data_IF_298719802632
#
_entry.id   IF_298719802632
#
_cell.length_a   1.000
_cell.length_b   1.000
_cell.length_c   1.000
_cell.angle_alpha   90.00
_cell.angle_beta   90.00
_cell.angle_gamma   90.00
#
_symmetry.space_group_name_H-M   'P 1'
#
loop_
_entity.id
_entity.type
_entity.pdbx_description
1 polymer ?
#
# COMPACT_ATOMS: atom_id res chain seq x y z
N UNK A 1 22.07 3.58 -6.74
CA UNK A 1 20.48 4.66 -6.46
C UNK A 1 19.82 2.55 -6.93
N UNK A 2 19.02 3.03 -4.93
CA UNK A 2 18.24 1.71 -4.70
C UNK A 2 17.06 2.06 -5.29
N UNK A 3 16.31 0.65 -5.76
CA UNK A 3 15.04 0.88 -6.27
C UNK A 3 14.35 -0.64 -5.67
N UNK A 4 13.01 -0.22 -5.83
CA UNK A 4 12.30 -1.32 -5.05
C UNK A 4 11.15 -2.03 -6.17
N UNK A 5 11.06 -3.45 -6.28
CA UNK A 5 10.26 -4.15 -6.78
C UNK A 5 9.99 -5.33 -6.31
N UNK A 6 8.37 -5.28 -6.23
CA UNK A 6 7.49 -6.14 -5.70
C UNK A 6 7.14 -7.09 -6.43
N UNK A 7 7.72 -7.13 -7.92
CA UNK A 7 7.74 -8.56 -8.73
C UNK A 7 8.68 -9.17 -9.15
N UNK A 8 9.50 -10.29 -8.45
CA UNK A 8 10.68 -10.71 -8.79
C UNK A 8 10.68 -12.36 -9.58
N UNK A 9 11.36 -12.27 -10.78
CA UNK A 9 11.13 -14.14 -11.04
C UNK A 9 12.76 -13.92 -11.56
N UNK A 10 13.23 -15.28 -10.59
CA UNK A 10 14.50 -15.94 -10.50
C UNK A 10 14.12 -17.52 -11.31
N UNK A 11 15.06 -17.67 -11.93
CA UNK A 11 15.40 -18.53 -13.12
C UNK A 11 16.92 -19.14 -12.67
N UNK A 12 16.53 -20.74 -12.82
CA UNK A 12 17.46 -21.69 -12.06
C UNK A 12 17.57 -22.70 -13.12
N UNK A 13 19.07 -22.99 -13.52
CA UNK A 13 19.37 -23.82 -14.68
C UNK A 13 20.25 -24.92 -14.38
N UNK A 14 19.77 -26.06 -13.40
CA UNK A 14 20.75 -26.64 -12.79
C UNK A 14 21.35 -27.71 -13.79
N UNK A 15 22.78 -28.20 -13.68
CA UNK A 15 23.35 -29.05 -14.56
C UNK A 15 22.92 -30.43 -14.92
N UNK A 16 21.55 -30.58 -13.86
CA UNK A 16 21.08 -32.25 -13.95
C UNK A 16 20.24 -32.06 -15.00
N UNK A 17 19.51 -30.56 -15.45
CA UNK A 17 18.24 -30.92 -16.15
C UNK A 17 18.83 -31.22 -17.76
N UNK A 18 20.19 -31.10 -17.99
CA UNK A 18 20.20 -31.88 -19.19
C UNK A 18 21.30 -32.86 -19.16
N UNK A 19 21.04 -33.69 -18.32
CA UNK A 19 22.26 -34.84 -18.05
C UNK A 19 23.46 -34.30 -17.54
N UNK A 20 23.87 -33.25 -17.11
CA UNK A 20 25.39 -32.94 -16.74
C UNK A 20 25.82 -32.53 -15.92
N UNK A 21 26.83 -33.35 -15.56
CA UNK A 21 27.36 -33.16 -13.80
C UNK A 21 28.45 -32.06 -13.45
N UNK A 22 28.12 -30.06 -13.29
CA UNK A 22 28.92 -29.66 -12.80
C UNK A 22 28.52 -28.71 -11.67
N UNK A 23 29.29 -28.22 -10.59
CA UNK A 23 29.64 -27.72 -9.38
C UNK A 23 28.38 -26.46 -9.55
N UNK A 24 27.42 -26.46 -9.05
CA UNK A 24 26.46 -25.38 -8.32
C UNK A 24 26.92 -23.70 -7.81
N UNK A 25 26.76 -23.05 -8.67
CA UNK A 25 27.65 -21.44 -8.47
C UNK A 25 26.03 -20.64 -8.70
N UNK A 26 26.66 -19.27 -8.65
CA UNK A 26 25.56 -18.10 -8.69
C UNK A 26 24.80 -18.14 -10.22
N UNK A 27 24.22 -17.55 -10.34
CA UNK A 27 23.56 -17.73 -11.70
C UNK A 27 24.51 -17.03 -12.91
N UNK A 28 24.41 -17.93 -13.86
CA UNK A 28 25.09 -16.96 -14.73
C UNK A 28 24.36 -16.26 -15.82
N UNK A 29 24.67 -15.45 -16.92
CA UNK A 29 24.39 -14.47 -17.65
C UNK A 29 23.15 -15.22 -18.46
N UNK A 30 23.33 -16.07 -19.03
CA UNK A 30 21.86 -16.71 -19.24
C UNK A 30 20.90 -17.32 -18.96
N UNK A 31 20.84 -17.63 -17.15
CA UNK A 31 20.31 -17.90 -16.61
C UNK A 31 19.29 -16.53 -16.25
N UNK A 32 20.48 -15.32 -15.74
CA UNK A 32 19.57 -13.99 -15.69
C UNK A 32 19.13 -13.81 -16.95
N UNK A 33 19.42 -13.55 -18.09
CA UNK A 33 18.88 -13.15 -19.28
C UNK A 33 17.46 -14.53 -19.28
N UNK A 34 16.89 -15.49 -19.23
CA UNK A 34 15.76 -15.83 -19.32
C UNK A 34 15.06 -16.01 -18.30
N UNK A 35 15.56 -15.20 -17.21
CA UNK A 35 14.66 -15.02 -16.10
C UNK A 35 14.09 -13.38 -16.34
N UNK A 36 15.16 -12.53 -16.99
CA UNK A 36 14.48 -11.32 -17.14
C UNK A 36 13.39 -11.43 -18.35
N UNK A 37 13.68 -12.29 -19.48
CA UNK A 37 12.58 -12.40 -20.37
C UNK A 37 11.35 -13.62 -20.10
N UNK A 38 11.49 -13.90 -18.87
CA UNK A 38 9.96 -14.47 -18.44
C UNK A 38 9.42 -13.75 -17.55
N UNK A 39 9.92 -12.86 -16.80
CA UNK A 39 9.66 -11.87 -15.90
C UNK A 39 9.16 -10.80 -16.98
N UNK A 40 9.53 -10.22 -18.13
CA UNK A 40 8.69 -9.09 -18.63
C UNK A 40 7.61 -9.68 -19.66
N UNK A 41 7.36 -10.86 -19.88
CA UNK A 41 6.16 -11.47 -20.18
C UNK A 41 5.39 -11.25 -19.36
N UNK A 42 5.53 -11.50 -18.02
CA UNK A 42 4.47 -11.79 -17.05
C UNK A 42 4.14 -10.55 -16.53
N UNK A 43 4.77 -10.21 -16.38
CA UNK A 43 4.63 -8.52 -15.88
C UNK A 43 3.60 -7.39 -15.88
N UNK A 44 3.47 -7.22 -17.34
CA UNK A 44 2.31 -6.90 -17.63
C UNK A 44 0.56 -7.33 -17.10
N UNK A 45 0.74 -8.13 -16.43
CA UNK A 45 -0.58 -9.17 -16.01
C UNK A 45 -0.49 -9.27 -14.62
N UNK A 46 0.32 -8.88 -13.93
CA UNK A 46 0.53 -7.97 -12.41
C UNK A 46 -0.28 -7.58 -12.05
N UNK A 47 -1.09 -7.48 -10.97
CA UNK A 47 -2.08 -6.25 -10.56
C UNK A 47 -0.83 -5.17 -9.62
N UNK A 48 -1.81 -4.57 -9.71
CA UNK A 48 -0.88 -3.55 -8.95
C UNK A 48 -1.14 -3.36 -7.57
N UNK A 49 -0.46 -2.85 -6.78
CA UNK A 49 0.00 -3.15 -5.27
C UNK A 49 -1.08 -2.95 -4.37
N UNK A 50 -2.14 -1.48 -5.00
CA UNK A 50 -3.54 -1.39 -4.03
C UNK A 50 -4.34 -2.52 -4.95
N UNK A 51 -4.51 -3.44 -6.15
CA UNK A 51 -4.92 -4.39 -5.71
C UNK A 51 -4.91 -5.58 -5.08
N UNK A 52 -3.22 -5.63 -4.91
CA UNK A 52 -3.21 -7.28 -4.26
C UNK A 52 -1.71 -6.53 -3.83
N UNK A 53 -1.44 -6.11 -2.56
CA UNK A 53 -0.56 -5.79 -1.72
C UNK A 53 0.59 -6.84 -1.04
N UNK A 54 1.19 -7.32 -1.78
CA UNK A 54 2.04 -8.23 -2.12
C UNK A 54 3.25 -7.97 -3.26
N UNK A 55 4.71 -8.44 -2.00
CA UNK A 55 6.02 -8.74 -2.81
C UNK A 55 5.66 -10.40 -3.79
N UNK A 56 6.07 -10.47 -4.71
CA UNK A 56 5.93 -11.55 -5.44
C UNK A 56 6.85 -12.34 -5.72
N UNK A 57 7.50 -13.39 -5.34
CA UNK A 57 8.60 -14.56 -5.98
C UNK A 57 8.05 -15.32 -6.72
N UNK A 58 8.25 -15.15 -7.46
CA UNK A 58 8.77 -16.69 -9.00
C UNK A 58 9.98 -17.03 -8.36
N UNK A 59 10.06 -18.40 -8.49
CA UNK A 59 11.63 -19.13 -8.77
C UNK A 59 10.75 -20.05 -9.61
N UNK A 60 11.52 -20.48 -11.13
CA UNK A 60 11.57 -21.09 -11.94
C UNK A 60 12.31 -22.12 -11.99
N UNK A 61 12.71 -23.51 -11.17
CA UNK A 61 14.00 -24.46 -11.32
C UNK A 61 13.65 -25.40 -12.64
N UNK A 62 14.52 -25.45 -13.49
CA UNK A 62 14.20 -26.31 -14.65
C UNK A 62 14.43 -27.61 -14.70
N UNK A 63 14.02 -28.40 -14.33
CA UNK A 63 14.41 -30.12 -13.88
C UNK A 63 14.62 -30.84 -15.33
N UNK A 64 14.17 -30.43 -16.59
CA UNK A 64 14.86 -31.11 -17.35
C UNK A 64 14.43 -29.79 -18.99
N UNK A 65 15.51 -29.96 -19.88
CA UNK A 65 15.64 -29.05 -20.67
C UNK A 65 15.98 -29.77 -22.07
N UNK A 66 15.26 -29.89 -22.89
CA UNK A 66 15.55 -30.18 -24.28
C UNK A 66 14.78 -28.99 -25.38
N UNK A 67 14.16 -27.80 -25.11
CA UNK A 67 13.50 -26.67 -25.90
C UNK A 67 13.77 -25.50 -24.98
N UNK A 68 12.99 -24.86 -25.12
CA UNK A 68 12.99 -23.16 -24.43
C UNK A 68 12.55 -23.69 -23.04
N UNK A 69 13.09 -23.39 -22.15
CA UNK A 69 13.16 -23.63 -20.48
C UNK A 69 12.22 -22.23 -20.55
N UNK A 70 13.02 -21.06 -21.44
CA UNK A 70 12.73 -20.11 -20.67
C UNK A 70 10.97 -19.49 -20.95
N UNK A 71 10.45 -20.53 -22.04
CA UNK A 71 9.03 -19.92 -22.68
C UNK A 71 8.44 -20.80 -21.94
N UNK A 72 9.03 -22.16 -21.23
CA UNK A 72 7.78 -22.73 -20.38
C UNK A 72 8.15 -22.05 -18.14
N UNK A 73 9.21 -21.50 -18.58
CA UNK A 73 8.89 -20.61 -17.47
C UNK A 73 7.78 -19.54 -17.46
N UNK A 74 7.76 -18.77 -18.52
CA UNK A 74 6.50 -17.55 -18.64
C UNK A 74 4.92 -18.82 -18.53
N UNK A 75 4.62 -20.07 -18.80
CA UNK A 75 3.87 -20.85 -19.00
C UNK A 75 3.44 -20.96 -17.32
N UNK A 76 4.76 -21.86 -16.90
CA UNK A 76 4.44 -22.30 -15.43
C UNK A 76 4.20 -21.32 -14.68
N UNK A 77 5.11 -20.11 -14.64
CA UNK A 77 4.74 -18.72 -14.31
C UNK A 77 3.70 -18.11 -13.93
N UNK A 78 2.96 -18.19 -15.05
CA UNK A 78 1.24 -17.99 -15.36
C UNK A 78 0.79 -18.73 -14.16
N UNK A 79 1.03 -20.20 -14.32
CA UNK A 79 0.13 -21.23 -13.34
C UNK A 79 0.14 -20.99 -12.09
N UNK A 80 1.83 -20.97 -12.07
CA UNK A 80 1.93 -20.73 -10.64
C UNK A 80 1.73 -19.56 -9.53
N UNK A 81 1.43 -18.13 -10.18
CA UNK A 81 1.12 -17.02 -10.01
C UNK A 81 -0.74 -17.50 -9.51
N UNK A 82 -1.73 -18.13 -10.82
CA UNK A 82 -2.84 -18.22 -10.65
C UNK A 82 -3.54 -19.20 -9.48
N UNK A 83 -2.43 -20.19 -8.98
CA UNK A 83 -2.62 -21.43 -8.07
C UNK A 83 -2.23 -20.58 -6.88
N UNK A 84 -1.26 -19.53 -6.96
CA UNK A 84 -1.07 -18.91 -5.18
C UNK A 84 -1.78 -17.97 -4.93
N UNK A 85 -3.26 -18.01 -6.19
CA UNK A 85 -4.22 -16.92 -5.55
C UNK A 85 -3.69 -15.66 -6.24
N UNK A 86 -3.18 -14.93 -6.88
CA UNK A 86 -2.47 -13.78 -7.48
C UNK A 86 -3.94 -13.57 -8.25
N UNK A 87 -4.09 -12.23 -8.27
CA UNK A 87 -5.47 -11.72 -9.20
C UNK A 87 -4.58 -11.35 -10.66
N UNK A 88 -3.68 -12.08 -11.90
CA UNK A 88 -3.05 -11.70 -12.76
C UNK A 88 -4.15 -11.65 -13.48
N UNK A 89 -4.48 -10.60 -14.61
CA UNK A 89 -5.76 -9.84 -15.64
C UNK A 89 -6.07 -11.15 -16.65
N UNK A 90 -4.82 -12.00 -16.98
CA UNK A 90 -5.12 -13.09 -17.93
C UNK A 90 -3.59 -14.29 -17.43
N UNK A 91 -3.90 -15.38 -18.38
CA UNK A 91 -3.00 -16.00 -18.59
C UNK A 91 -1.76 -15.89 -19.29
N UNK A 92 -0.77 -16.49 -19.41
CA UNK A 92 0.25 -16.14 -20.90
C UNK A 92 1.21 -17.07 -21.14
N UNK A 93 0.83 -17.62 -21.90
CA UNK A 93 2.13 -18.71 -22.51
C UNK A 93 3.02 -18.33 -23.59
N UNK A 94 4.20 -19.09 -23.57
CA UNK A 94 5.23 -18.40 -24.38
C UNK A 94 5.24 -19.71 -25.37
N UNK A 95 5.74 -19.54 -26.74
CA UNK A 95 6.31 -20.40 -27.57
C UNK A 95 7.73 -20.17 -27.98
N UNK A 96 8.44 -20.96 -28.60
CA UNK A 96 10.22 -20.81 -29.37
C UNK A 96 9.95 -21.04 -30.48
N UNK A 97 10.18 -20.63 -31.59
CA UNK A 97 10.29 -20.90 -33.14
C UNK A 97 11.43 -20.69 -33.46
N UNK A 98 11.62 -20.92 -34.67
CA UNK A 98 13.00 -21.32 -35.70
C UNK A 98 12.84 -20.88 -36.92
N UNK A 99 13.87 -20.57 -37.62
CA UNK A 99 13.58 -20.49 -39.01
C UNK A 99 15.14 -21.11 -39.32
N UNK A 100 14.59 -21.99 -40.90
CA UNK A 100 15.86 -22.25 -41.26
C UNK A 100 15.57 -22.11 -42.66
N UNK A 101 16.69 -21.12 -43.26
CA UNK A 101 16.97 -20.81 -44.44
C UNK A 101 17.77 -21.76 -45.53
N UNK A 102 17.49 -22.38 -46.93
CA UNK A 102 18.59 -23.02 -48.00
C UNK A 102 18.15 -21.92 -48.91
N UNK A 103 18.92 -21.22 -49.52
CA UNK A 103 18.85 -20.22 -51.12
C UNK A 103 17.70 -19.24 -50.58
N UNK A 104 16.70 -19.51 -51.55
CA UNK A 104 15.51 -18.63 -51.33
C UNK A 104 14.04 -19.57 -50.34
N UNK A 105 14.35 -20.58 -50.31
CA UNK A 105 13.07 -21.01 -49.08
C UNK A 105 13.60 -21.10 -47.98
N UNK A 106 12.44 -20.38 -47.11
CA UNK A 106 12.06 -20.82 -45.66
C UNK A 106 11.33 -21.35 -45.29
N UNK A 107 11.74 -22.25 -43.55
CA UNK A 107 10.99 -23.39 -43.02
C UNK A 107 10.94 -22.40 -41.71
N UNK A 108 9.67 -22.40 -41.12
CA UNK A 108 9.23 -21.82 -39.47
C UNK A 108 9.22 -23.23 -39.11
N UNK A 109 9.80 -23.08 -38.02
CA UNK A 109 9.63 -24.28 -37.25
C UNK A 109 8.69 -24.03 -35.72
N UNK A 110 8.13 -25.10 -35.39
CA UNK A 110 7.39 -24.49 -34.00
C UNK A 110 7.88 -25.35 -32.72
N UNK A 111 7.45 -24.44 -31.41
CA UNK A 111 8.69 -25.53 -29.88
C UNK A 111 9.55 -26.01 -30.53
N UNK A 112 10.74 -25.38 -30.72
CA UNK A 112 12.18 -25.82 -31.72
C UNK A 112 12.96 -26.40 -30.02
N UNK A 113 13.40 -27.94 -30.35
CA UNK A 113 14.60 -28.71 -29.38
C UNK A 113 15.52 -27.30 -29.62
N UNK A 114 16.74 -28.10 -28.58
CA UNK A 114 17.77 -27.46 -28.61
C UNK A 114 18.68 -27.88 -29.95
N UNK A 115 18.84 -28.53 -30.81
CA UNK A 115 19.29 -28.75 -31.93
C UNK A 115 18.42 -27.87 -32.63
N UNK A 116 17.28 -28.16 -33.36
CA UNK A 116 16.91 -26.99 -33.83
C UNK A 116 17.19 -25.77 -33.73
N UNK A 117 17.38 -25.21 -32.60
CA UNK A 117 18.15 -23.46 -31.89
C UNK A 117 19.61 -23.82 -32.49
N UNK A 118 20.08 -24.68 -32.22
CA UNK A 118 21.83 -24.79 -32.61
C UNK A 118 21.73 -24.65 -34.11
N UNK A 119 21.00 -25.78 -34.74
CA UNK A 119 21.06 -25.57 -36.38
C UNK A 119 20.06 -24.71 -37.36
N UNK A 120 19.37 -24.14 -36.47
CA UNK A 120 18.84 -22.90 -37.04
C UNK A 120 19.74 -21.54 -37.36
N UNK A 121 18.76 -21.00 -38.48
CA UNK A 121 19.15 -19.70 -39.16
C UNK A 121 18.74 -18.38 -38.15
N UNK A 122 17.28 -18.85 -37.45
CA UNK A 122 16.83 -17.71 -36.39
C UNK A 122 16.39 -18.60 -35.02
N UNK A 123 16.62 -17.92 -34.09
CA UNK A 123 15.39 -18.07 -32.97
C UNK A 123 14.75 -16.49 -32.54
N UNK A 124 13.72 -17.60 -32.01
CA UNK A 124 12.58 -15.81 -31.87
C UNK A 124 11.57 -17.01 -31.26
N UNK A 125 11.12 -16.18 -29.66
CA UNK A 125 10.52 -16.29 -28.39
C UNK A 125 9.27 -15.73 -28.86
N UNK A 126 8.26 -15.62 -28.67
CA UNK A 126 6.85 -15.12 -28.45
C UNK A 126 6.15 -15.61 -27.08
N UNK A 127 5.96 -14.86 -26.10
CA UNK A 127 5.09 -14.84 -25.12
C UNK A 127 3.89 -13.75 -25.28
N UNK A 128 2.68 -14.40 -24.64
CA UNK A 128 1.52 -13.22 -24.74
C UNK A 128 0.32 -13.62 -23.83
N UNK A 129 -0.61 -13.54 -23.82
CA UNK A 129 -2.32 -14.07 -23.67
C UNK A 129 -2.99 -13.66 -24.47
N UNK A 130 -3.86 -14.52 -24.58
CA UNK A 130 -5.00 -14.23 -25.80
C UNK A 130 -5.44 -12.56 -26.36
N UNK A 131 -5.02 -11.64 -25.39
CA UNK A 131 -5.27 -10.95 -26.01
C UNK A 131 -3.95 -10.02 -27.10
N UNK A 132 -3.23 -10.55 -27.03
CA UNK A 132 -1.56 -9.70 -27.31
C UNK A 132 -0.40 -10.57 -26.93
N UNK A 133 0.75 -10.21 -27.43
CA UNK A 133 1.93 -10.26 -26.85
C UNK A 133 2.31 -9.03 -26.01
N UNK A 134 2.86 -10.01 -25.07
CA UNK A 134 3.90 -9.33 -23.33
C UNK A 134 5.44 -9.37 -23.81
N UNK A 135 6.16 -10.25 -24.44
CA UNK A 135 7.40 -10.20 -24.75
C UNK A 135 7.40 -10.79 -25.96
N UNK A 136 8.59 -10.37 -26.48
CA UNK A 136 9.17 -10.78 -27.56
C UNK A 136 11.10 -10.79 -27.91
N UNK A 137 11.66 -11.87 -28.09
CA UNK A 137 13.00 -12.09 -28.38
C UNK A 137 13.51 -12.50 -29.66
N UNK A 138 13.72 -12.37 -30.31
CA UNK A 138 14.59 -12.85 -31.89
C UNK A 138 16.08 -12.55 -31.63
N UNK A 139 16.84 -13.58 -32.51
CA UNK A 139 18.37 -14.01 -32.20
C UNK A 139 18.35 -14.26 -33.83
N UNK A 140 19.02 -13.65 -34.51
CA UNK A 140 19.15 -13.43 -36.08
C UNK A 140 20.04 -13.63 -36.48
N UNK A 141 20.93 -15.31 -36.82
CA UNK A 141 21.76 -15.32 -37.50
C UNK A 141 22.44 -14.95 -38.28
N UNK A 142 21.15 -14.62 -39.70
CA UNK A 142 21.57 -13.98 -40.91
C UNK A 142 21.13 -13.33 -41.63
N UNK A 143 21.00 -12.57 -42.80
CA UNK A 143 20.67 -11.11 -43.18
C UNK A 143 19.90 -11.95 -44.26
N UNK A 144 19.03 -10.90 -44.97
CA UNK A 144 18.15 -11.01 -45.78
C UNK A 144 16.49 -11.90 -45.74
N UNK A 145 16.40 -11.78 -44.35
CA UNK A 145 14.68 -12.43 -43.55
C UNK A 145 13.79 -11.63 -44.05
N UNK A 146 12.65 -12.00 -45.24
CA UNK A 146 11.30 -10.60 -45.58
C UNK A 146 10.71 -10.39 -44.58
N UNK A 147 10.48 -9.29 -44.85
CA UNK A 147 9.30 -9.13 -43.44
C UNK A 147 7.84 -9.99 -43.46
N UNK A 148 7.60 -10.69 -45.15
CA UNK A 148 6.01 -11.25 -45.38
C UNK A 148 6.20 -12.52 -44.31
N UNK A 149 8.16 -13.33 -44.74
CA UNK A 149 8.39 -14.01 -43.70
C UNK A 149 7.91 -14.55 -42.03
N UNK A 150 8.55 -13.08 -41.65
CA UNK A 150 8.56 -12.62 -40.15
C UNK A 150 6.74 -12.58 -40.25
N UNK A 151 6.26 -12.14 -40.61
CA UNK A 151 4.88 -12.15 -40.62
C UNK A 151 4.06 -13.37 -40.58
N UNK A 152 4.67 -14.47 -41.15
CA UNK A 152 4.14 -15.59 -41.26
C UNK A 152 5.03 -16.28 -39.56
N UNK A 153 5.40 -16.21 -39.93
CA UNK A 153 6.49 -17.09 -38.30
C UNK A 153 5.75 -16.64 -36.88
N UNK A 154 5.57 -14.88 -36.95
CA UNK A 154 4.54 -14.35 -35.78
C UNK A 154 2.66 -15.41 -35.89
N UNK A 155 2.75 -14.94 -37.13
CA UNK A 155 1.37 -16.05 -36.95
C UNK A 155 0.90 -17.03 -36.62
N UNK A 156 1.92 -18.46 -37.05
CA UNK A 156 2.17 -19.34 -36.44
C UNK A 156 3.19 -19.91 -35.04
N UNK A 157 3.62 -18.89 -34.88
CA UNK A 157 3.78 -18.73 -32.89
C UNK A 157 2.71 -18.36 -32.68
N UNK A 158 1.56 -17.21 -32.91
CA UNK A 158 0.31 -16.91 -32.18
C UNK A 158 -0.51 -18.28 -32.11
N UNK A 159 -0.98 -19.19 -33.40
CA UNK A 159 -1.68 -20.33 -33.67
C UNK A 159 -1.12 -21.08 -32.13
N UNK A 160 -0.36 -21.13 -32.82
CA UNK A 160 1.07 -22.55 -31.14
C UNK A 160 0.75 -22.16 -29.80
N UNK A 161 0.99 -20.87 -29.56
CA UNK A 161 1.02 -19.90 -28.18
C UNK A 161 -0.93 -19.83 -27.72
N UNK A 162 -1.78 -20.00 -28.53
CA UNK A 162 -3.03 -20.24 -28.41
C UNK A 162 -3.30 -21.66 -28.04
N UNK A 163 -2.32 -22.93 -28.38
CA UNK A 163 -2.91 -23.90 -28.18
C UNK A 163 -2.54 -24.37 -26.60
N UNK A 164 -1.24 -23.78 -26.78
CA UNK A 164 -0.70 -24.12 -25.33
C UNK A 164 -1.64 -23.55 -24.21
N UNK A 165 -1.75 -22.10 -24.61
CA UNK A 165 -3.13 -21.59 -23.29
C UNK A 165 -4.30 -22.13 -23.16
N UNK A 166 -4.90 -22.97 -24.53
CA UNK A 166 -6.00 -23.79 -24.04
C UNK A 166 -5.93 -24.94 -23.11
N UNK A 167 -4.83 -25.83 -23.14
CA UNK A 167 -4.03 -26.42 -22.51
C UNK A 167 -3.88 -26.05 -20.99
N UNK A 168 -3.24 -25.05 -21.00
CA UNK A 168 -3.35 -24.24 -19.35
C UNK A 168 -4.60 -23.96 -18.95
N UNK A 169 -5.48 -23.52 -19.52
CA UNK A 169 -6.77 -23.29 -18.77
C UNK A 169 -7.54 -24.43 -18.59
N UNK A 170 -7.47 -25.45 -19.49
CA UNK A 170 -7.68 -27.04 -19.44
C UNK A 170 -7.62 -27.37 -17.72
N UNK A 171 -6.31 -26.76 -17.22
CA UNK A 171 -5.92 -26.93 -16.24
C UNK A 171 -6.69 -26.24 -14.74
N UNK A 172 -6.09 -25.07 -14.75
CA UNK A 172 -6.22 -23.75 -14.34
C UNK A 172 -6.88 -22.33 -15.28
N UNK A 173 -8.29 -22.59 -14.96
CA UNK A 173 -9.00 -21.74 -16.05
C UNK A 173 -8.65 -20.30 -15.76
N UNK A 174 -8.92 -19.88 -13.66
CA UNK A 174 -8.77 -18.62 -13.53
C UNK A 174 -7.97 -18.52 -11.90
N UNK A 175 -7.47 -17.30 -11.42
CA UNK A 175 -6.43 -16.97 -10.15
C UNK A 175 -7.62 -18.23 -9.33
N UNK A 176 -6.90 -18.69 -8.30
CA UNK A 176 -7.86 -19.12 -7.31
C UNK A 176 -8.59 -17.94 -6.50
N UNK A 177 -9.37 -18.43 -6.21
CA UNK A 177 -10.07 -17.18 -5.34
C UNK A 177 -9.42 -16.49 -3.88
N UNK A 178 -8.94 -18.09 -3.44
CA UNK A 178 -8.26 -17.63 -1.74
C UNK A 178 -6.99 -17.76 -1.86
N UNK A 179 -6.38 -16.77 -1.30
CA UNK A 179 -4.62 -17.25 -0.92
C UNK A 179 -4.50 -18.14 -0.36
N UNK A 180 -3.25 -19.06 -0.20
CA UNK A 180 -2.77 -20.16 0.83
C UNK A 180 -2.68 -19.86 1.73
N UNK A 181 -3.42 -20.61 3.02
CA UNK A 181 -3.56 -20.55 4.30
C UNK A 181 -2.23 -20.23 5.50
N UNK A 182 -1.06 -20.46 4.65
CA UNK A 182 0.13 -20.14 5.11
C UNK A 182 0.76 -18.94 4.19
N UNK A 183 -0.02 -18.61 3.37
CA UNK A 183 0.60 -16.95 3.06
C UNK A 183 0.10 -15.82 4.52
N UNK A 184 0.75 -14.92 4.53
CA UNK A 184 0.10 -14.05 5.27
C UNK A 184 -0.60 -13.42 5.21
N UNK A 185 -1.87 -13.04 5.42
CA UNK A 185 -2.99 -12.07 5.02
C UNK A 185 -2.43 -10.32 5.49
N UNK A 186 -2.47 -9.68 4.43
CA UNK A 186 -2.36 -7.99 4.72
C UNK A 186 -3.78 -7.59 4.26
N UNK A 187 -3.78 -6.65 5.35
CA UNK A 187 -5.32 -5.85 5.55
C UNK A 187 -4.42 -4.51 5.41
N UNK A 188 -5.07 -3.58 4.36
CA UNK A 188 -4.79 -2.51 4.05
C UNK A 188 -5.88 -1.30 4.50
N UNK A 189 -5.21 -0.22 5.01
CA UNK A 189 -6.28 0.94 5.67
C UNK A 189 -5.38 1.83 5.26
N UNK A 190 -6.36 3.33 5.44
CA UNK A 190 -5.50 4.63 5.39
C UNK A 190 -5.84 5.36 6.30
N UNK A 191 -5.09 6.06 6.94
CA UNK A 191 -5.34 7.19 8.01
C UNK A 191 -4.34 8.50 7.41
N UNK A 192 -5.19 9.90 8.37
CA UNK A 192 -4.58 11.45 7.50
C UNK A 192 -2.83 10.75 7.97
N UNK A 193 -2.19 11.39 7.18
CA UNK A 193 -1.04 11.86 7.13
C UNK A 193 -0.45 12.78 8.01
N UNK A 194 -1.14 13.64 8.83
CA UNK A 194 -0.84 14.08 10.25
C UNK A 194 -0.79 12.84 11.45
N UNK A 195 -1.32 12.14 11.10
CA UNK A 195 -1.67 10.86 12.18
C UNK A 195 -0.72 9.81 12.31
N UNK A 196 0.61 9.93 11.38
CA UNK A 196 1.49 8.86 11.11
C UNK A 196 2.58 8.86 12.18
N UNK A 197 2.49 10.27 12.76
CA UNK A 197 3.68 10.33 13.78
C UNK A 197 2.83 10.16 15.21
N UNK A 198 1.53 9.91 15.46
CA UNK A 198 0.71 9.61 16.24
C UNK A 198 0.72 7.51 16.06
N UNK A 199 0.52 6.84 14.96
CA UNK A 199 0.71 5.33 15.34
C UNK A 199 2.12 4.82 15.61
N UNK A 200 3.15 5.72 14.32
CA UNK A 200 4.61 4.99 15.04
C UNK A 200 5.10 5.67 16.54
N UNK A 201 4.67 6.49 16.82
CA UNK A 201 5.41 7.14 18.55
C UNK A 201 6.22 7.52 18.54
N UNK A 202 6.91 8.22 19.65
CA UNK A 202 8.23 8.72 19.86
C UNK A 202 9.28 7.43 19.76
N UNK A 203 10.08 7.07 19.06
CA UNK A 203 11.00 6.38 18.49
C UNK A 203 10.26 5.01 18.05
N UNK A 204 9.33 4.90 17.65
CA UNK A 204 8.51 4.14 17.02
C UNK A 204 8.30 3.13 18.13
N UNK A 205 7.83 3.45 19.28
CA UNK A 205 7.47 2.77 20.63
C UNK A 205 6.24 2.27 20.49
N UNK A 206 4.87 3.13 20.05
CA UNK A 206 3.79 2.79 19.78
C UNK A 206 3.65 1.69 18.96
N UNK A 207 4.06 1.69 17.60
CA UNK A 207 3.90 0.34 16.90
C UNK A 207 4.48 -0.68 17.16
N UNK A 208 5.68 -0.72 17.36
CA UNK A 208 6.59 -1.83 18.17
C UNK A 208 5.56 -2.32 18.99
N UNK A 209 4.47 -1.64 20.17
CA UNK A 209 3.92 -2.50 20.84
C UNK A 209 2.74 -2.98 20.45
N UNK A 210 2.08 -2.61 19.49
CA UNK A 210 1.10 -3.14 18.68
C UNK A 210 1.71 -4.16 17.93
N UNK A 211 2.79 -4.23 17.04
CA UNK A 211 3.16 -5.40 16.65
C UNK A 211 3.61 -6.63 17.60
N UNK A 212 3.76 -5.98 19.06
CA UNK A 212 4.41 -7.53 20.19
C UNK A 212 3.41 -8.00 20.64
N UNK A 213 1.84 -6.79 20.91
CA UNK A 213 0.81 -7.77 21.25
C UNK A 213 0.33 -8.17 20.25
N UNK A 214 0.21 -8.34 19.36
CA UNK A 214 -0.78 -8.49 18.05
C UNK A 214 0.16 -9.83 17.03
N UNK A 215 1.37 -9.55 17.35
CA UNK A 215 2.11 -10.53 16.52
C UNK A 215 2.26 -10.41 15.01
N UNK A 216 1.78 -9.59 14.58
CA UNK A 216 1.63 -8.58 13.21
C UNK A 216 2.16 -7.86 12.87
N UNK A 217 2.93 -7.90 11.71
CA UNK A 217 3.63 -6.91 10.86
C UNK A 217 2.91 -5.46 10.61
N UNK A 218 3.35 -4.68 10.84
CA UNK A 218 2.73 -3.25 10.42
C UNK A 218 4.01 -2.18 9.75
N UNK A 219 3.15 -1.99 8.62
CA UNK A 219 4.40 -1.16 7.97
C UNK A 219 3.27 0.29 7.36
N UNK A 220 4.00 1.74 7.39
CA UNK A 220 2.98 2.91 7.01
C UNK A 220 4.12 3.33 5.76
N UNK A 221 3.00 3.96 4.83
CA UNK A 221 3.48 4.41 4.19
C UNK A 221 3.47 6.15 4.25
N UNK A 222 4.27 7.28 3.78
CA UNK A 222 4.30 8.61 3.95
C UNK A 222 2.93 9.10 3.23
N UNK A 223 2.39 8.46 2.95
CA UNK A 223 1.03 8.77 2.29
C UNK A 223 -0.28 8.32 3.04
N UNK A 224 -0.09 7.55 4.01
CA UNK A 224 -0.75 7.38 4.95
C UNK A 224 -1.43 6.24 4.82
N UNK A 225 -0.74 5.03 3.73
CA UNK A 225 -1.67 3.83 3.87
C UNK A 225 -0.61 3.18 4.61
N UNK A 226 -1.65 2.49 5.59
CA UNK A 226 -1.05 1.05 6.68
C UNK A 226 -1.16 -0.14 6.20
N UNK A 227 -0.31 -0.84 5.97
CA UNK A 227 -0.26 -2.45 5.42
C UNK A 227 0.39 -2.95 6.67
N UNK A 228 -1.26 -4.10 7.53
CA UNK A 228 -1.09 -4.55 8.76
C UNK A 228 -0.56 -6.14 7.85
N UNK A 229 -0.10 -7.05 8.07
CA UNK A 229 0.48 -8.25 7.66
C UNK A 229 0.83 -9.39 8.72
N UNK A 230 -0.30 -10.45 8.36
CA UNK A 230 -0.15 -11.85 9.53
C UNK A 230 -0.19 -13.10 9.19
N UNK A 231 0.00 -14.61 9.32
CA UNK A 231 -0.40 -15.44 8.84
C UNK A 231 -1.91 -15.86 9.76
N UNK A 232 -1.94 -15.05 11.35
CA UNK A 232 -3.01 -15.26 11.81
C UNK A 232 -4.22 -14.09 11.35
N UNK A 233 -5.70 -14.74 10.93
CA UNK A 233 -6.09 -13.43 10.34
C UNK A 233 -6.91 -12.40 11.70
N UNK A 234 -6.86 -13.20 13.03
CA UNK A 234 -7.81 -12.60 14.16
C UNK A 234 -6.24 -11.40 14.36
N UNK A 235 -4.66 -11.61 14.28
CA UNK A 235 -3.65 -10.90 14.44
C UNK A 235 -4.27 -9.38 14.19
N UNK A 236 -4.30 -9.61 12.52
CA UNK A 236 -4.49 -8.93 11.54
C UNK A 236 -5.52 -7.70 12.12
N UNK A 237 -6.68 -7.87 12.25
CA UNK A 237 -7.51 -7.71 13.17
C UNK A 237 -7.26 -6.41 14.30
N UNK A 238 -6.56 -7.15 15.12
CA UNK A 238 -6.75 -6.60 16.43
C UNK A 238 -5.82 -5.57 15.90
N UNK A 239 -4.72 -5.86 15.49
CA UNK A 239 -4.02 -4.69 15.10
C UNK A 239 -4.55 -3.55 14.31
N UNK A 240 -5.33 -3.85 13.25
CA UNK A 240 -6.38 -3.06 12.62
C UNK A 240 -7.19 -1.79 13.53
N UNK A 241 -7.91 -2.78 14.42
CA UNK A 241 -8.97 -1.91 15.48
C UNK A 241 -7.81 -1.45 16.86
N UNK A 242 -6.69 -1.09 16.91
CA UNK A 242 -5.22 -0.66 17.49
C UNK A 242 -5.49 0.18 17.03
N UNK A 243 -5.08 -0.02 15.76
CA UNK A 243 -4.53 1.34 14.87
C UNK A 243 -6.01 2.90 14.85
N UNK A 244 -7.08 1.73 14.33
CA UNK A 244 -8.23 2.76 14.19
C UNK A 244 -8.51 3.50 15.33
N UNK A 245 -8.53 3.26 16.84
CA UNK A 245 -8.52 3.61 17.55
C UNK A 245 -7.80 4.50 17.87
N UNK A 246 -6.11 4.50 18.10
CA UNK A 246 -5.33 5.41 17.98
C UNK A 246 -5.94 6.63 16.76
N UNK A 247 -6.22 6.65 16.11
CA UNK A 247 -6.68 7.43 14.36
C UNK A 247 -7.93 7.91 14.48
N UNK A 248 -8.90 7.67 15.23
CA UNK A 248 -10.40 7.82 15.72
C UNK A 248 -10.38 9.22 15.99
N UNK A 249 -10.64 9.93 15.43
CA UNK A 249 -11.47 11.15 15.14
C UNK A 249 -12.20 11.52 16.31
N UNK A 250 -12.59 12.28 17.48
CA UNK A 250 -13.67 12.05 18.47
C UNK A 250 -14.48 12.86 17.82
N UNK A 251 -15.78 12.77 17.35
CA UNK A 251 -17.02 13.63 16.51
C UNK A 251 -17.98 14.18 17.69
N UNK A 252 -17.83 15.50 17.71
CA UNK A 252 -18.90 16.31 18.25
C UNK A 252 -20.32 15.69 18.25
N UNK A 253 -20.72 15.18 19.46
CA UNK A 253 -21.93 14.63 19.24
C UNK A 253 -22.06 13.03 19.68
N UNK A 254 -20.70 12.27 19.24
CA UNK A 254 -21.06 10.93 19.54
C UNK A 254 -20.54 10.54 21.09
N UNK A 255 -21.34 9.63 21.55
CA UNK A 255 -21.01 9.14 22.95
C UNK A 255 -19.58 7.90 22.50
N UNK A 256 -19.03 8.54 24.13
CA UNK A 256 -18.05 7.88 24.30
C UNK A 256 -17.83 6.89 25.69
N UNK A 257 -17.39 6.05 26.16
CA UNK A 257 -17.13 5.21 27.49
C UNK A 257 -15.39 5.68 27.85
N UNK A 258 -15.47 6.91 28.53
CA UNK A 258 -14.00 7.15 28.90
C UNK A 258 -13.41 6.75 29.92
N UNK A 259 -12.52 7.07 30.48
CA UNK A 259 -11.56 7.06 31.68
C UNK A 259 -11.31 7.72 32.34
N UNK A 260 -11.88 8.18 33.73
CA UNK A 260 -11.34 9.01 34.61
C UNK A 260 -9.90 9.25 35.16
N UNK A 261 -8.35 9.62 34.09
CA UNK A 261 -7.56 9.89 34.60
C UNK A 261 -6.85 10.76 35.57
N UNK A 262 -7.45 12.25 35.94
CA UNK A 262 -7.28 13.17 36.79
C UNK A 262 -8.69 13.96 37.27
N UNK A 263 -8.68 14.19 38.18
CA UNK A 263 -9.62 14.73 38.90
C UNK A 263 -9.03 16.44 39.49
N UNK A 264 -10.08 17.80 39.03
CA UNK A 264 -9.97 18.61 39.35
C UNK A 264 -10.86 19.37 40.30
N UNK A 265 -10.77 20.54 40.53
CA UNK A 265 -11.69 21.29 41.89
C UNK A 265 -12.88 21.72 40.50
N UNK A 266 -12.85 21.91 39.23
CA UNK A 266 -13.75 22.29 38.15
C UNK A 266 -14.14 21.23 37.13
N UNK A 267 -13.61 19.80 37.25
CA UNK A 267 -13.99 19.24 36.64
C UNK A 267 -13.16 17.41 36.59
N UNK A 268 -13.32 16.87 36.11
CA UNK A 268 -12.50 15.67 35.47
C UNK A 268 -12.31 15.00 34.01
N UNK A 269 -11.01 15.12 34.23
CA UNK A 269 -9.96 14.54 32.35
C UNK A 269 -10.74 13.22 32.17
N UNK A 270 -11.18 12.92 30.92
CA UNK A 270 -11.51 11.83 31.12
C UNK A 270 -11.04 11.13 29.75
N UNK A 271 -10.22 10.25 29.55
CA UNK A 271 -9.84 9.97 28.33
C UNK A 271 -11.02 9.06 27.43
N UNK A 272 -11.34 9.58 26.38
CA UNK A 272 -12.43 8.87 25.67
C UNK A 272 -11.43 8.48 24.73
N UNK A 273 -10.51 8.15 24.14
CA UNK A 273 -9.66 8.04 22.94
C UNK A 273 -8.37 7.53 23.39
N UNK A 274 -7.32 6.50 23.01
CA UNK A 274 -6.06 6.66 23.90
C UNK A 274 -5.28 7.81 23.01
N UNK A 275 -4.58 8.85 24.32
CA UNK A 275 -3.99 9.66 24.01
C UNK A 275 -4.82 11.25 23.86
N UNK A 276 -6.21 10.91 23.84
CA UNK A 276 -7.01 12.08 23.65
C UNK A 276 -7.90 12.50 24.80
N UNK A 277 -7.74 13.30 26.02
CA UNK A 277 -8.31 13.67 27.12
C UNK A 277 -9.39 14.46 26.79
N UNK A 278 -10.08 14.59 27.38
CA UNK A 278 -11.96 15.81 27.33
C UNK A 278 -12.16 16.12 28.54
N UNK A 279 -12.50 17.64 28.83
CA UNK A 279 -12.66 17.46 30.32
C UNK A 279 -14.51 17.66 30.44
N UNK A 280 -14.75 16.91 31.00
CA UNK A 280 -15.70 17.33 31.86
C UNK A 280 -15.92 17.88 32.93
N UNK A 281 -16.73 18.84 33.04
CA UNK A 281 -16.94 20.05 33.98
C UNK A 281 -17.69 19.81 34.63
N UNK A 282 -17.63 20.71 36.06
CA UNK A 282 -18.69 20.12 36.72
C UNK A 282 -20.38 20.38 36.54
N UNK A 283 -20.52 21.82 36.00
CA UNK A 283 -21.96 21.88 35.53
C UNK A 283 -22.10 20.98 34.72
N UNK A 284 -21.28 20.13 33.84
CA UNK A 284 -21.96 18.86 32.83
C UNK A 284 -21.63 17.31 33.15
N UNK A 285 -21.52 17.26 34.53
CA UNK A 285 -21.74 15.93 35.28
C UNK A 285 -23.13 15.56 35.73
N UNK A 286 -24.21 16.57 36.27
CA UNK A 286 -25.83 16.12 36.50
C UNK A 286 -26.54 17.08 36.47
N UNK A 287 -27.98 16.88 36.38
CA UNK A 287 -28.53 17.86 36.27
C UNK A 287 -29.00 18.71 37.77
N UNK A 288 -28.80 17.91 38.65
CA UNK A 288 -28.67 18.78 39.95
C UNK A 288 -27.60 19.54 40.31
N UNK A 289 -27.27 20.22 41.32
CA UNK A 289 -25.72 21.12 41.13
C UNK A 289 -24.72 20.29 42.20
N UNK A 290 -24.03 19.65 41.80
CA UNK A 290 -22.44 18.92 42.45
C UNK A 290 -21.68 19.65 42.72
N UNK A 291 -21.18 19.84 44.10
CA UNK A 291 -20.68 20.30 44.47
C UNK A 291 -19.12 20.00 44.74
N UNK A 292 -19.28 19.16 44.51
CA UNK A 292 -17.28 18.71 44.71
C UNK A 292 -17.38 17.23 43.66
N UNK A 293 -16.24 17.67 42.20
CA UNK A 293 -16.44 16.70 41.68
C UNK A 293 -16.18 15.01 42.32
N UNK A 294 -15.48 14.91 43.63
CA UNK A 294 -14.97 13.98 44.03
C UNK A 294 -16.17 12.98 44.65
N UNK A 295 -17.55 14.00 44.84
CA UNK A 295 -18.75 13.45 45.66
C UNK A 295 -19.53 12.08 44.40
N UNK A 296 -18.74 12.27 42.66
CA UNK A 296 -19.67 11.81 42.05
C UNK A 296 -18.86 10.69 40.93
N UNK A 297 -17.47 11.24 41.00
CA UNK A 297 -16.56 10.44 40.22
C UNK A 297 -15.08 10.27 40.81
N UNK A 298 -14.60 8.70 40.88
CA UNK A 298 -13.21 8.72 41.04
C UNK A 298 -12.40 8.68 40.03
N UNK A 299 -10.86 8.75 40.10
CA UNK A 299 -9.75 8.57 39.49
C UNK A 299 -9.83 6.91 38.96
N UNK A 300 -9.87 6.39 38.15
CA UNK A 300 -10.12 5.33 37.11
C UNK A 300 -11.19 5.14 37.24
N UNK A 301 -12.61 5.32 36.85
CA UNK A 301 -13.58 5.47 37.01
C UNK A 301 -14.24 4.99 35.61
N UNK A 302 -14.74 4.09 34.70
CA UNK A 302 -15.12 4.32 33.54
C UNK A 302 -16.70 4.77 33.26
N UNK A 303 -17.17 6.15 32.69
CA UNK A 303 -18.19 7.16 32.42
C UNK A 303 -18.44 7.21 30.95
N UNK A 304 -19.48 7.24 30.32
CA UNK A 304 -20.43 7.43 29.33
C UNK A 304 -20.18 8.79 29.47
N UNK A 305 -19.50 9.41 28.19
CA UNK A 305 -20.13 11.09 28.14
C UNK A 305 -20.30 11.49 26.56
N UNK A 306 -20.95 12.85 26.51
CA UNK A 306 -20.84 12.95 24.91
C UNK A 306 -19.98 14.33 24.74
N UNK A 307 -19.38 14.02 23.33
CA UNK A 307 -18.24 15.13 23.17
C UNK A 307 -19.46 16.41 22.79
N UNK A 308 -19.50 17.65 23.50
CA UNK A 308 -20.49 18.34 23.10
C UNK A 308 -19.86 19.77 21.64
N UNK A 309 -18.59 20.08 21.99
CA UNK A 309 -17.65 20.97 21.02
C UNK A 309 -16.75 20.38 21.58
N UNK A 310 -15.47 21.23 20.49
CA UNK A 310 -13.89 21.50 20.83
C UNK A 310 -13.37 22.63 20.91
N UNK A 311 -13.15 22.78 22.08
CA UNK A 311 -12.63 24.29 22.41
C UNK A 311 -11.75 24.97 21.50
N UNK A 312 -11.69 26.47 21.44
CA UNK A 312 -10.32 26.86 20.55
C UNK A 312 -9.40 26.60 20.68
N UNK A 313 -8.39 26.25 21.84
CA UNK A 313 -7.25 25.37 22.38
C UNK A 313 -6.75 24.26 21.93
N UNK A 314 -7.89 23.16 20.78
CA UNK A 314 -8.18 21.80 20.95
C UNK A 314 -8.81 21.01 21.64
N UNK A 315 -8.89 21.47 22.56
CA UNK A 315 -10.01 21.11 24.42
C UNK A 315 -11.24 20.20 23.76
N UNK A 316 -11.11 18.87 24.34
CA UNK A 316 -12.77 18.14 24.14
C UNK A 316 -13.28 18.55 24.94
N UNK A 317 -14.46 19.44 25.02
CA UNK A 317 -15.53 19.53 26.02
C UNK A 317 -16.06 18.48 26.12
N UNK A 318 -16.41 17.24 27.33
CA UNK A 318 -17.46 16.30 27.31
C UNK A 318 -18.53 16.77 28.23
N UNK A 319 -19.58 16.11 28.04
CA UNK A 319 -20.96 16.33 28.78
C UNK A 319 -21.64 14.76 29.13
N UNK A 320 -21.62 14.54 30.50
CA UNK A 320 -22.57 13.53 30.87
C UNK A 320 -24.43 14.00 30.85
N UNK A 321 -24.47 15.27 31.18
CA UNK A 321 -25.92 15.47 31.01
C UNK A 321 -26.79 15.49 30.08
N UNK A 322 -25.80 15.54 29.10
CA UNK A 322 -26.49 15.33 27.67
C UNK A 322 -27.19 13.76 27.21
N UNK A 323 -26.64 13.12 28.21
CA UNK A 323 -26.78 11.88 27.58
C UNK A 323 -28.22 11.27 28.63
N UNK A 324 -28.73 12.18 30.43
CA UNK A 324 -29.36 11.94 31.42
C UNK A 324 -30.83 12.34 31.09
N UNK A 325 -31.66 11.23 30.79
CA UNK A 325 -33.15 11.86 30.82
C UNK A 325 -33.65 13.25 31.04
N UNK A 326 -34.20 13.91 30.32
CA UNK A 326 -34.42 15.43 30.99
C UNK A 326 -35.72 15.07 31.92
N UNK A 327 -35.65 15.33 33.66
CA UNK A 327 -36.88 14.92 34.08
C UNK A 327 -38.14 16.17 33.60
N UNK A 328 -39.19 15.98 33.31
CA UNK A 328 -40.08 17.31 33.12
C UNK A 328 -40.35 17.71 34.28
N UNK A 329 -40.15 19.11 34.76
CA UNK A 329 -40.55 19.97 35.38
C UNK A 329 -39.37 20.64 36.26
N UNK A 330 -38.66 21.43 35.67
CA UNK A 330 -37.92 22.72 36.36
C UNK A 330 -38.15 24.09 35.45
N UNK A 331 -39.32 25.14 36.20
CA UNK A 331 -39.57 26.15 35.45
C UNK A 331 -38.65 26.90 35.40
N UNK A 332 -38.05 27.84 34.35
CA UNK A 332 -37.04 28.93 33.92
C UNK A 332 -37.79 30.15 35.14
N UNK A 333 -37.05 30.44 36.30
CA UNK A 333 -37.43 31.88 36.49
C UNK A 333 -36.45 32.48 36.08
N UNK A 334 -37.36 33.78 34.75
CA UNK A 334 -36.93 34.68 34.41
C UNK A 334 -36.47 36.12 35.32
N UNK A 335 -35.17 36.16 34.86
CA UNK A 335 -34.04 37.35 35.40
C UNK A 335 -33.33 38.05 34.93
N UNK A 336 -33.99 39.04 34.05
CA UNK A 336 -32.97 40.35 33.75
C UNK A 336 -32.87 40.77 32.53
N UNK A 337 -34.04 41.27 31.73
CA UNK A 337 -33.59 42.10 30.27
C UNK A 337 -33.01 43.00 30.58
N UNK A 338 -32.13 43.44 29.33
CA UNK A 338 -31.26 44.71 29.14
C UNK A 338 -31.77 45.15 28.16
N UNK A 339 -32.07 46.16 27.53
CA UNK A 339 -32.24 46.33 25.67
C UNK A 339 -31.46 46.94 24.80
N UNK A 340 -31.94 46.79 23.67
CA UNK A 340 -30.95 46.87 22.08
C UNK A 340 -31.28 48.55 22.35
N UNK A 341 -29.97 49.10 22.20
CA UNK A 341 -29.53 49.98 22.14
C UNK A 341 -29.43 50.07 20.12
N UNK A 342 -30.05 50.89 19.12
CA UNK A 342 -30.33 51.72 17.85
C UNK A 342 -29.77 52.73 17.90
N UNK A 343 -28.70 53.82 17.14
CA UNK A 343 -29.29 54.36 16.29
C UNK A 343 -28.39 56.13 16.47
N UNK A 344 -27.54 56.89 16.03
CA UNK A 344 -27.17 57.78 16.23
C UNK A 344 -26.07 58.59 14.98
N UNK A 345 -26.36 59.24 14.41
CA UNK A 345 -25.12 59.53 13.47
C UNK A 345 -24.38 60.73 13.70
N UNK A 346 -23.00 60.50 13.52
CA UNK A 346 -22.98 61.97 12.53
C UNK A 346 -21.30 62.22 11.90
N UNK A 347 -20.53 61.95 11.20
CA UNK A 347 -19.54 63.53 10.94
C UNK A 347 -18.27 62.91 10.50
N UNK A 348 -17.93 62.54 9.35
CA UNK A 348 -17.07 62.87 8.40
C UNK A 348 -15.92 63.46 8.82
N UNK A 349 -14.42 63.07 7.59
CA UNK A 349 -13.58 62.41 7.01
C UNK A 349 -11.79 63.84 6.93
N UNK A 350 -10.78 62.88 7.56
CA UNK A 350 -9.81 63.56 6.51
C UNK A 350 -8.69 62.47 7.04
N UNK A 351 -7.72 61.97 6.39
CA UNK A 351 -7.07 62.22 4.78
C UNK A 351 -5.85 61.74 5.02
N UNK A 352 -5.46 61.20 3.29
CA UNK A 352 -3.68 61.13 2.64
C UNK A 352 -3.09 61.46 3.46
N UNK A 353 -2.10 60.84 3.71
CA UNK A 353 -0.67 61.41 3.19
C UNK A 353 0.39 60.49 3.92
N UNK A 354 0.81 60.37 2.57
CA UNK A 354 1.97 59.30 2.34
C UNK A 354 3.39 60.81 2.55
N UNK A 355 4.46 60.03 2.75
CA UNK A 355 5.93 60.78 3.21
C UNK A 355 6.78 59.55 2.89
N UNK A 356 7.41 59.35 2.04
CA UNK A 356 9.15 58.82 1.57
C UNK A 356 9.78 59.60 2.43
N UNK A 357 10.93 59.23 2.98
CA UNK A 357 12.37 59.62 2.98
C UNK A 357 13.46 58.22 3.09
N UNK A 358 13.72 58.16 2.24
CA UNK A 358 15.93 58.43 2.16
C UNK A 358 16.58 57.92 3.55
N UNK A 359 17.31 56.52 3.11
CA UNK A 359 18.31 56.36 3.62
C UNK A 359 19.72 57.86 3.79
N UNK A 360 20.85 57.98 3.67
CA UNK A 360 21.57 56.68 4.03
C UNK A 360 23.20 56.52 5.11
N UNK A 361 24.17 56.11 4.48
CA UNK A 361 25.44 55.58 5.57
C UNK A 361 25.41 54.98 6.39
N UNK A 362 26.59 54.21 7.03
CA UNK A 362 27.33 53.63 6.02
C UNK A 362 28.78 53.24 7.50
N UNK A 363 29.34 51.86 7.40
CA UNK A 363 30.67 51.37 7.58
C UNK A 363 30.70 50.15 7.96
N UNK A 364 30.94 49.58 7.54
CA UNK A 364 32.82 48.93 7.65
C UNK A 364 33.14 48.20 9.25
N UNK A 365 32.78 47.09 9.34
CA UNK A 365 34.12 46.42 9.72
C UNK A 365 34.42 44.69 9.59
N UNK A 366 35.14 44.37 8.56
CA UNK A 366 36.30 43.30 8.63
C UNK A 366 36.32 42.34 9.73
N UNK A 367 36.42 41.24 9.27
CA UNK A 367 37.16 39.78 9.50
C UNK A 367 36.60 38.66 10.34
N UNK A 368 36.56 37.76 9.95
CA UNK A 368 37.28 36.33 10.36
C UNK A 368 36.96 34.56 10.42
N UNK A 369 37.43 34.49 8.87
CA UNK A 369 38.17 33.00 9.07
C UNK A 369 37.14 31.45 9.73
N UNK A 370 36.99 30.72 8.23
CA UNK A 370 37.28 29.16 8.50
C UNK A 370 36.12 28.33 8.69
N UNK A 371 35.60 27.77 7.86
CA UNK A 371 36.02 26.41 6.76
C UNK A 371 35.48 25.48 7.43
N UNK A 372 35.32 24.29 7.29
CA UNK A 372 34.53 23.04 8.31
C UNK A 372 34.97 21.36 8.20
N UNK A 373 34.56 20.81 9.10
CA UNK A 373 34.29 19.26 9.04
C UNK A 373 32.98 18.71 8.39
#
# INVERSE_FOLDING_TARGET
GDFFKSYMLHYNFPPFSVGEVRPIRGPSRREIGHGNLAERALKPMIPAEEVFPYTIRVVSDILESNGSSSMATGCAGSLSLMDAGVPIKEAVAGIAMGLIKEDDQFHILTDILGDEDHFGDMDFKVAGSRQGVTAIQMDIKISGIPMEVMGRALQQAREARMKILDIMNATLPTPRPELSPYAPRIVSMHIDVDQIGLVIGPGGKTIRSIIEKTGATVDIDDDGTVHIASTDPEACERAKEMIERLTEMPEIGKTYIGRVKKITNFGAFVEILPGKEGLLHISELEHHRVRRVEDVLSVGDEVEVKLVGIDTNGKLDLSRKALLPKEEGAEEEEGGGRPPRQGGEHRRPRGDRERRHDRPRGRDHERGRRSPR
#
